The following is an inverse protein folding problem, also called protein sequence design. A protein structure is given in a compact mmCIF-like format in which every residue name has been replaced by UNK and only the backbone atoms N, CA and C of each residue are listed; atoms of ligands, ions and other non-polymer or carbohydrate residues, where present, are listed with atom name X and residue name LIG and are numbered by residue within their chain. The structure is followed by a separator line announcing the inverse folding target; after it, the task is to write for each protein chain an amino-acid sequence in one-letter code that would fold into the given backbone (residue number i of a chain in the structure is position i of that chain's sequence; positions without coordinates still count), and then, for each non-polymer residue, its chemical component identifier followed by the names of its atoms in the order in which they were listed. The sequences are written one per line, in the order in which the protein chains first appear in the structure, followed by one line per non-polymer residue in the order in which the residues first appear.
data_IF_543632939242
#
_entry.id   IF_543632939242
#
_cell.length_a   1.000
_cell.length_b   1.000
_cell.length_c   1.000
_cell.angle_alpha   90.00
_cell.angle_beta   90.00
_cell.angle_gamma   90.00
#
_symmetry.space_group_name_H-M   'P 1'
#
loop_
_entity.id
_entity.type
_entity.pdbx_description
1 polymer ?
#
# COMPACT_ATOMS: atom_id res chain seq x y z
N UNK A 1 -6.81 10.67 31.90
CA UNK A 1 -5.61 9.82 31.15
C UNK A 1 -4.47 10.71 32.31
N UNK A 2 -3.49 10.27 32.70
CA UNK A 2 -2.26 11.12 32.82
C UNK A 2 -1.38 11.46 31.68
N UNK A 3 -0.66 12.58 32.29
CA UNK A 3 0.44 12.77 30.58
C UNK A 3 1.04 11.90 30.43
N UNK A 4 1.88 11.37 31.27
CA UNK A 4 2.40 10.07 30.68
C UNK A 4 1.83 8.75 29.90
N UNK A 5 0.29 8.67 30.10
CA UNK A 5 -0.37 7.60 29.63
C UNK A 5 -0.69 8.39 27.75
N UNK A 6 -1.05 9.97 27.79
CA UNK A 6 -1.14 10.32 26.29
C UNK A 6 -0.20 10.51 25.85
N UNK A 7 1.61 10.70 26.51
CA UNK A 7 2.71 10.79 25.54
C UNK A 7 3.16 9.46 24.79
N UNK A 8 2.22 8.64 26.00
CA UNK A 8 2.79 6.88 25.37
C UNK A 8 2.25 6.23 24.14
N UNK A 9 0.68 6.78 24.03
CA UNK A 9 -0.16 6.57 22.81
C UNK A 9 -0.09 7.44 21.90
N UNK A 10 0.34 8.42 22.28
CA UNK A 10 0.85 9.63 20.82
C UNK A 10 2.05 8.89 20.17
N UNK A 11 3.10 8.46 21.12
CA UNK A 11 4.25 7.79 20.16
C UNK A 11 3.93 6.51 19.42
N UNK A 12 2.91 5.59 20.22
CA UNK A 12 2.28 4.53 20.12
C UNK A 12 2.01 4.61 18.24
N UNK A 13 0.65 6.07 17.83
CA UNK A 13 0.09 5.97 17.07
C UNK A 13 1.69 6.32 15.92
N UNK A 14 2.26 7.14 16.32
CA UNK A 14 3.43 7.49 15.57
C UNK A 14 4.24 6.38 15.06
N UNK A 15 4.92 5.40 15.60
CA UNK A 15 5.07 3.82 15.25
C UNK A 15 4.11 3.07 14.39
N UNK A 16 3.22 3.26 14.98
CA UNK A 16 1.93 2.23 14.16
C UNK A 16 1.56 2.65 13.00
N UNK A 17 1.66 3.92 12.37
CA UNK A 17 1.30 4.75 11.48
C UNK A 17 2.59 3.97 10.35
N UNK A 18 3.47 4.43 11.18
CA UNK A 18 5.54 4.23 10.28
C UNK A 18 5.17 2.24 9.91
N UNK A 19 4.75 1.88 11.10
CA UNK A 19 4.66 0.13 10.90
C UNK A 19 3.27 -0.33 9.45
N UNK A 20 2.20 0.91 9.36
CA UNK A 20 0.96 0.92 8.80
C UNK A 20 1.95 0.38 7.37
N UNK A 21 3.36 1.40 6.68
CA UNK A 21 3.55 1.15 4.98
C UNK A 21 4.20 -0.50 5.03
N UNK A 22 5.20 -0.51 6.13
CA UNK A 22 5.51 -1.98 5.96
C UNK A 22 4.57 -3.35 6.15
N UNK A 23 3.35 -2.90 6.73
CA UNK A 23 2.41 -4.19 7.06
C UNK A 23 1.65 -3.64 4.98
N UNK A 24 1.33 -2.50 4.61
CA UNK A 24 0.77 -2.26 3.24
C UNK A 24 1.82 -3.31 2.87
N UNK A 25 2.68 -2.85 2.49
CA UNK A 25 3.85 -3.07 1.28
C UNK A 25 3.93 -4.74 1.32
N UNK A 26 3.88 -5.38 2.79
CA UNK A 26 3.96 -7.45 2.90
C UNK A 26 2.46 -7.44 2.36
N UNK A 27 1.42 -6.71 3.29
CA UNK A 27 0.05 -7.01 2.27
C UNK A 27 -0.06 -7.14 0.53
N UNK A 28 0.01 -5.77 0.12
CA UNK A 28 0.10 -5.84 -1.12
C UNK A 28 0.84 -7.20 -2.25
N UNK A 29 2.47 -6.78 -1.78
CA UNK A 29 3.15 -7.91 -2.47
C UNK A 29 2.45 -9.60 -2.20
N UNK A 30 2.67 -9.71 -1.34
CA UNK A 30 1.97 -11.38 -0.79
C UNK A 30 0.71 -11.55 -0.98
N UNK A 31 -0.35 -11.00 -0.79
CA UNK A 31 -1.60 -11.43 -0.37
C UNK A 31 -2.23 -10.94 -1.65
N UNK A 32 -2.26 -9.64 -2.81
CA UNK A 32 -2.68 -9.21 -3.42
C UNK A 32 -1.79 -9.42 -4.99
N UNK A 33 -0.36 -9.48 -4.92
CA UNK A 33 0.12 -10.23 -6.20
C UNK A 33 0.91 -11.51 -6.23
N UNK A 34 0.36 -12.55 -5.50
CA UNK A 34 0.66 -13.55 -5.00
C UNK A 34 -0.66 -14.31 -5.15
N UNK A 35 -0.79 -15.60 -5.97
CA UNK A 35 -1.72 -16.10 -5.97
C UNK A 35 -1.67 -17.20 -4.73
N UNK A 36 -0.84 -17.91 -4.12
CA UNK A 36 -0.13 -18.30 -2.89
C UNK A 36 -0.58 -18.77 -1.81
N UNK A 37 -1.07 -17.32 -1.48
CA UNK A 37 -2.08 -17.02 -0.20
C UNK A 37 -3.23 -17.14 -0.13
N UNK A 38 -3.58 -16.24 -0.25
CA UNK A 38 -5.17 -16.14 -0.92
C UNK A 38 -5.85 -15.55 -1.77
N UNK A 39 -6.44 -16.30 -2.47
CA UNK A 39 -6.76 -16.35 -3.89
C UNK A 39 -7.97 -15.26 -4.29
N UNK A 40 -8.50 -15.50 -3.29
CA UNK A 40 -9.73 -14.32 -3.46
C UNK A 40 -8.98 -12.49 -3.73
N UNK A 41 -7.61 -11.97 -2.41
CA UNK A 41 -7.34 -10.72 -2.54
C UNK A 41 -6.62 -10.87 -3.73
N UNK A 42 -6.12 -12.28 -4.13
CA UNK A 42 -5.29 -11.62 -5.87
C UNK A 42 -5.53 -11.77 -6.94
N UNK A 43 -6.75 -12.30 -6.99
CA UNK A 43 -8.10 -12.15 -7.82
C UNK A 43 -8.53 -10.67 -8.23
N UNK A 44 -9.12 -10.10 -7.01
CA UNK A 44 -9.72 -8.95 -6.69
C UNK A 44 -8.86 -7.74 -7.38
N UNK A 45 -7.47 -8.04 -6.60
CA UNK A 45 -6.59 -6.96 -7.28
C UNK A 45 -5.76 -7.11 -8.42
N UNK A 46 -5.29 -8.29 -8.62
CA UNK A 46 -4.26 -8.55 -9.64
C UNK A 46 -4.91 -9.20 -11.02
N UNK A 47 -5.98 -9.79 -11.11
CA UNK A 47 -6.44 -10.08 -11.97
C UNK A 47 -7.96 -9.51 -12.42
N UNK A 48 -8.32 -8.44 -11.64
CA UNK A 48 -9.61 -7.55 -11.79
C UNK A 48 -8.87 -5.80 -11.91
N UNK A 49 -8.46 -5.23 -11.19
CA UNK A 49 -8.02 -4.39 -10.32
C UNK A 49 -7.32 -3.50 -11.59
N UNK A 50 -6.20 -4.47 -11.95
CA UNK A 50 -4.82 -3.70 -12.19
C UNK A 50 -4.97 -4.52 -13.99
N UNK A 51 -5.89 -5.38 -14.38
CA UNK A 51 -6.54 -6.03 -15.64
C UNK A 51 -7.40 -4.52 -16.49
N UNK A 52 -8.06 -3.84 -15.01
CA UNK A 52 -9.17 -2.64 -15.55
C UNK A 52 -8.45 -1.36 -15.40
N UNK A 53 -7.48 -0.96 -14.70
CA UNK A 53 -6.57 0.33 -14.23
C UNK A 53 -5.28 -0.44 -14.88
N UNK A 54 -4.64 0.73 -16.24
CA UNK A 54 -3.30 0.37 -16.33
C UNK A 54 -2.39 1.66 -16.09
N UNK A 55 -1.28 1.68 -16.89
CA UNK A 55 -0.68 2.79 -16.83
C UNK A 55 -1.05 4.29 -17.17
N UNK A 56 -1.36 3.71 -18.79
CA UNK A 56 -1.72 5.19 -19.41
C UNK A 56 -3.11 6.49 -18.78
N UNK A 57 -2.89 7.01 -18.60
CA UNK A 57 -3.90 7.97 -18.22
C UNK A 57 -5.65 7.57 -18.78
N UNK A 58 -5.57 7.15 -19.63
CA UNK A 58 -6.61 7.40 -19.90
C UNK A 58 -7.73 5.73 -19.47
N UNK A 59 -6.75 4.74 -18.92
CA UNK A 59 -7.21 3.18 -18.82
C UNK A 59 -7.27 3.45 -17.18
N UNK A 60 -5.86 4.47 -16.45
CA UNK A 60 -5.50 5.00 -15.35
C UNK A 60 -6.91 5.43 -14.51
N UNK A 61 -7.74 6.13 -14.76
CA UNK A 61 -8.59 6.46 -14.36
C UNK A 61 -9.72 5.88 -14.53
N UNK A 62 -11.32 6.01 -14.31
CA UNK A 62 -12.34 5.18 -14.32
C UNK A 62 -12.77 6.09 -16.07
N UNK A 63 -13.54 4.97 -16.22
CA UNK A 63 -14.45 5.71 -17.45
C UNK A 63 -15.67 5.15 -17.59
N UNK A 64 -16.09 4.28 -16.61
CA UNK A 64 -17.67 4.19 -16.07
C UNK A 64 -18.12 3.57 -14.73
N UNK A 65 -19.43 4.04 -14.30
CA UNK A 65 -19.14 3.85 -13.41
C UNK A 65 -19.06 2.40 -12.35
N UNK A 66 -19.55 1.23 -13.09
CA UNK A 66 -19.07 -0.19 -12.98
C UNK A 66 -17.59 -0.44 -12.71
N UNK A 67 -16.20 1.01 -13.15
CA UNK A 67 -14.64 0.19 -12.68
C UNK A 67 -15.13 0.73 -11.35
N UNK A 68 -16.07 1.68 -10.69
CA UNK A 68 -15.43 1.90 -9.62
C UNK A 68 -15.63 1.17 -8.14
N UNK A 69 -16.48 -0.01 -8.71
CA UNK A 69 -16.31 -1.21 -7.50
C UNK A 69 -15.51 -2.00 -7.53
N UNK A 70 -14.13 -1.77 -8.20
CA UNK A 70 -13.54 -2.54 -8.05
C UNK A 70 -11.72 -1.69 -7.39
N UNK A 71 -12.21 -0.36 -6.38
CA UNK A 71 -11.46 0.27 -6.42
C UNK A 71 -11.21 -0.03 -4.98
N UNK A 72 -12.27 0.01 -4.10
CA UNK A 72 -12.22 0.14 -2.87
C UNK A 72 -11.71 -1.79 -2.31
N UNK A 73 -11.78 -1.64 -1.22
CA UNK A 73 -11.74 -2.95 -0.53
C UNK A 73 -12.50 -3.37 -0.09
N UNK A 74 -13.18 -4.28 0.34
CA UNK A 74 -14.58 -5.09 1.06
C UNK A 74 -14.77 -4.06 2.25
N UNK A 75 -15.89 -3.74 2.77
CA UNK A 75 -16.49 -3.53 4.12
C UNK A 75 -15.36 -4.30 5.09
N UNK A 76 -15.20 -5.51 5.53
CA UNK A 76 -15.03 -6.12 6.23
C UNK A 76 -13.06 -5.96 6.40
N UNK A 77 -12.74 -5.38 5.25
CA UNK A 77 -11.17 -5.44 5.26
C UNK A 77 -11.15 -4.39 6.58
N UNK A 78 -11.42 -3.53 7.36
CA UNK A 78 -10.51 -2.15 8.50
C UNK A 78 -11.51 -2.93 9.50
N UNK A 79 -12.22 -4.24 9.96
CA UNK A 79 -12.89 -4.85 11.34
C UNK A 79 -11.19 -5.87 11.42
N UNK A 80 -11.02 -6.45 9.78
CA UNK A 80 -10.10 -7.55 9.84
C UNK A 80 -9.44 -7.10 10.10
N UNK A 81 -8.74 -5.93 9.61
CA UNK A 81 -6.70 -5.29 10.14
C UNK A 81 -7.00 -4.95 11.23
N UNK A 82 -8.06 -4.58 12.03
CA UNK A 82 -8.19 -3.58 13.56
C UNK A 82 -8.00 -5.60 14.12
N UNK A 83 -9.10 -6.33 14.01
CA UNK A 83 -8.72 -7.30 14.74
C UNK A 83 -7.94 -8.40 14.69
N UNK A 84 -6.91 -8.64 13.29
CA UNK A 84 -5.70 -9.25 13.45
C UNK A 84 -4.14 -8.44 14.29
N UNK A 85 -4.60 -6.93 14.61
CA UNK A 85 -3.75 -6.03 15.13
C UNK A 85 -3.65 -6.17 16.67
N UNK A 86 -4.74 -6.28 16.98
CA UNK A 86 -5.61 -6.90 18.35
C UNK A 86 -4.82 -7.52 19.35
N UNK A 87 -4.26 -8.59 19.44
CA UNK A 87 -3.56 -9.39 19.63
C UNK A 87 -2.09 -8.92 19.95
N UNK A 88 -1.36 -8.14 18.88
CA UNK A 88 -0.07 -8.05 19.28
C UNK A 88 -0.08 -6.52 20.09
N UNK A 89 -1.16 -5.43 19.93
CA UNK A 89 -1.05 -4.47 20.54
C UNK A 89 -1.06 -4.89 21.94
N UNK A 90 -1.88 -5.62 22.10
CA UNK A 90 -1.99 -6.44 23.94
C UNK A 90 -1.16 -7.16 23.89
N UNK A 91 -0.27 -7.76 23.48
CA UNK A 91 0.96 -8.20 24.04
C UNK A 91 2.09 -7.65 24.54
N UNK A 92 2.65 -6.14 23.68
CA UNK A 92 2.91 -5.33 23.63
C UNK A 92 2.66 -4.41 24.65
N UNK A 93 1.67 -4.19 25.20
CA UNK A 93 1.13 -3.21 26.37
C UNK A 93 1.04 -4.24 27.42
N UNK A 94 0.96 -5.64 27.59
CA UNK A 94 1.08 -6.67 28.46
C UNK A 94 2.46 -7.28 28.77
N UNK A 95 3.63 -7.19 28.10
CA UNK A 95 5.08 -7.53 28.47
C UNK A 95 5.79 -6.11 28.80
N UNK A 96 5.42 -5.22 28.35
CA UNK A 96 6.24 -3.87 28.36
C UNK A 96 5.76 -2.99 29.10
N UNK A 97 4.25 -3.02 29.75
CA UNK A 97 3.51 -1.96 30.19
C UNK A 97 3.38 -0.45 29.39
N UNK A 98 3.76 -0.46 28.23
CA UNK A 98 3.63 0.85 27.37
C UNK A 98 1.73 0.81 27.01
N UNK A 99 1.46 2.06 27.33
CA UNK A 99 0.00 2.17 26.24
C UNK A 99 -0.16 2.20 25.28
N UNK A 100 0.03 1.39 24.97
CA UNK A 100 -0.05 1.31 23.33
C UNK A 100 -1.45 0.74 22.23
N UNK A 101 -2.92 0.27 22.79
CA UNK A 101 -3.48 0.24 22.78
C UNK A 101 -4.63 1.33 21.41
N UNK A 102 -4.73 2.09 22.31
CA UNK A 102 -5.32 3.15 21.32
C UNK A 102 -4.42 4.16 20.58
N UNK A 103 -3.52 4.36 20.83
CA UNK A 103 -2.61 4.85 19.70
C UNK A 103 -2.24 3.91 18.33
N UNK A 104 -2.37 2.55 18.59
CA UNK A 104 -2.20 1.84 17.56
C UNK A 104 -3.49 1.59 17.18
N UNK A 105 -4.71 1.13 17.15
CA UNK A 105 -5.65 1.10 17.19
C UNK A 105 -6.25 2.47 15.83
N UNK A 106 -5.57 3.55 16.23
CA UNK A 106 -6.20 4.71 15.66
C UNK A 106 -5.24 4.89 14.56
N UNK A 107 -4.25 4.75 14.60
CA UNK A 107 -2.80 4.51 13.32
C UNK A 107 -3.26 3.91 12.48
N UNK A 108 -3.61 2.44 12.63
CA UNK A 108 -4.15 1.74 11.86
C UNK A 108 -5.55 1.89 10.94
N UNK A 109 -6.52 2.67 11.80
CA UNK A 109 -7.78 2.91 10.95
C UNK A 109 -7.00 4.05 10.16
N UNK A 110 -6.28 5.28 10.79
CA UNK A 110 -6.17 6.33 10.08
C UNK A 110 -5.28 5.78 8.73
N UNK A 111 -4.67 4.42 8.73
CA UNK A 111 -3.41 5.08 7.68
C UNK A 111 -4.48 4.10 7.09
N UNK A 112 -5.19 3.09 6.94
CA UNK A 112 -6.67 2.57 6.22
C UNK A 112 -7.36 3.33 5.85
N UNK A 113 -8.03 4.44 6.26
CA UNK A 113 -8.79 5.34 5.85
C UNK A 113 -7.79 6.82 5.02
N UNK A 114 -6.62 6.98 4.91
CA UNK A 114 -5.88 7.33 4.20
C UNK A 114 -5.46 6.99 2.72
N UNK A 115 -5.28 5.61 3.25
CA UNK A 115 -5.36 4.48 1.67
C UNK A 115 -6.15 4.57 1.31
N UNK A 116 -7.43 3.96 1.64
CA UNK A 116 -8.39 3.48 0.67
C UNK A 116 -8.89 5.14 0.00
N UNK A 117 -9.39 6.35 0.58
CA UNK A 117 -9.31 7.63 0.29
C UNK A 117 -8.37 7.89 -0.99
N UNK A 118 -6.72 8.09 -0.62
CA UNK A 118 -5.91 8.23 -1.74
C UNK A 118 -5.88 7.32 -3.02
N UNK A 119 -5.96 6.02 -2.66
CA UNK A 119 -6.45 5.19 -3.91
C UNK A 119 -7.67 4.87 -4.78
N UNK A 120 -8.48 5.31 -4.24
CA UNK A 120 -9.79 5.90 -4.87
C UNK A 120 -9.91 6.91 -5.50
N UNK A 121 -8.93 7.97 -5.42
CA UNK A 121 -8.95 9.56 -5.33
C UNK A 121 -8.31 9.55 -6.66
N UNK A 122 -7.20 8.86 -6.69
CA UNK A 122 -6.06 8.28 -7.82
C UNK A 122 -6.83 7.57 -9.04
N UNK A 123 -7.88 6.63 -8.67
CA UNK A 123 -8.34 6.15 -10.12
C UNK A 123 -9.96 7.04 -10.59
N UNK A 124 -10.31 7.64 -9.39
CA UNK A 124 -11.86 8.70 -9.46
C UNK A 124 -11.42 9.98 -9.45
N UNK A 125 -10.35 11.10 -10.41
CA UNK A 125 -10.38 12.18 -9.71
C UNK A 125 -11.63 13.11 -9.58
N UNK A 126 -11.28 13.54 -8.96
CA UNK A 126 -12.75 14.49 -8.64
C UNK A 126 -12.05 16.06 -8.35
N UNK A 127 -11.17 16.83 -9.04
CA UNK A 127 -10.55 17.75 -8.77
C UNK A 127 -10.83 18.72 -7.21
N UNK A 128 -10.80 17.72 -6.38
CA UNK A 128 -10.74 18.21 -4.73
C UNK A 128 -9.04 18.78 -4.33
N UNK A 129 -9.42 19.74 -3.31
CA UNK A 129 -7.86 20.68 -3.65
C UNK A 129 -6.41 19.93 -3.44
N UNK A 130 -6.71 19.22 -2.29
CA UNK A 130 -5.94 17.90 -2.03
C UNK A 130 -5.04 17.22 -3.29
N UNK A 131 -5.93 17.01 -4.27
CA UNK A 131 -5.59 16.49 -5.31
C UNK A 131 -4.76 17.03 -6.06
N UNK A 132 -4.26 18.38 -6.06
CA UNK A 132 -3.58 19.27 -6.60
C UNK A 132 -2.14 19.52 -5.65
N UNK A 133 -1.98 18.50 -4.59
CA UNK A 133 -0.88 19.11 -3.53
C UNK A 133 0.57 18.37 -4.23
N UNK A 134 1.13 18.52 -4.00
CA UNK A 134 2.66 17.60 -4.18
C UNK A 134 2.42 16.25 -3.97
N UNK A 135 1.97 16.33 -2.68
CA UNK A 135 2.29 14.73 -1.55
C UNK A 135 1.10 13.98 -2.47
N UNK A 136 0.32 14.55 -3.15
CA UNK A 136 -0.98 13.68 -3.25
C UNK A 136 -0.25 12.94 -5.01
N UNK A 137 0.23 14.23 -5.71
CA UNK A 137 0.68 14.14 -6.82
C UNK A 137 1.80 13.03 -7.01
N UNK A 138 2.63 13.15 -5.72
CA UNK A 138 3.61 12.31 -5.77
C UNK A 138 3.18 11.16 -5.92
N UNK A 139 2.15 10.62 -4.87
CA UNK A 139 1.33 9.32 -4.65
C UNK A 139 0.51 8.43 -5.41
N UNK A 140 0.17 9.70 -6.46
CA UNK A 140 -0.41 9.28 -8.05
C UNK A 140 0.23 8.89 -8.58
N UNK A 141 1.54 9.74 -9.19
CA UNK A 141 2.68 9.00 -10.25
C UNK A 141 3.24 7.46 -9.76
N UNK A 142 3.62 7.54 -8.06
CA UNK A 142 4.06 6.67 -7.83
C UNK A 142 3.28 4.91 -8.03
N UNK A 143 1.60 5.40 -7.33
CA UNK A 143 0.80 4.39 -7.83
C UNK A 143 0.73 4.04 -9.15
N UNK A 144 0.90 4.71 -9.40
CA UNK A 144 0.46 4.90 -11.59
C UNK A 144 1.56 3.94 -11.72
N UNK A 145 2.88 4.01 -11.22
CA UNK A 145 4.08 3.36 -11.90
C UNK A 145 4.11 1.45 -11.14
N UNK A 146 3.39 1.58 -10.24
CA UNK A 146 3.05 0.74 -9.89
C UNK A 146 1.88 -0.52 -10.59
N UNK A 147 1.58 0.41 -11.39
CA UNK A 147 0.21 -0.50 -12.17
C UNK A 147 0.41 -0.60 -13.86
N UNK A 148 2.31 -0.30 -13.96
CA UNK A 148 3.07 -0.72 -15.28
C UNK A 148 4.19 -1.84 -14.39
N UNK A 149 4.52 -1.57 -13.18
CA UNK A 149 5.42 -2.79 -12.77
C UNK A 149 4.92 -3.43 -11.29
N UNK A 150 4.22 -4.02 -11.75
CA UNK A 150 3.22 -4.57 -10.81
C UNK A 150 4.23 -4.93 -9.45
N UNK A 151 5.42 -5.13 -9.54
CA UNK A 151 6.42 -5.85 -8.68
C UNK A 151 7.36 -4.83 -7.85
N UNK A 152 6.90 -3.33 -7.76
CA UNK A 152 7.21 -2.32 -7.62
C UNK A 152 6.33 -1.29 -6.69
N UNK A 153 6.97 -0.64 -6.43
CA UNK A 153 6.13 0.63 -5.67
C UNK A 153 4.72 -0.06 -5.13
N UNK A 154 4.76 -1.00 -3.86
CA UNK A 154 3.84 -1.41 -3.28
C UNK A 154 3.14 -1.02 -2.55
N UNK A 155 3.82 0.37 -1.83
CA UNK A 155 3.02 1.32 -0.93
C UNK A 155 2.33 2.48 -1.82
N UNK A 156 0.48 2.44 -1.67
CA UNK A 156 -0.37 3.65 -2.33
C UNK A 156 0.29 4.97 -1.89
N UNK A 157 0.54 5.54 -0.63
CA UNK A 157 0.33 6.76 -0.60
C UNK A 157 1.53 6.92 0.32
N UNK A 158 2.15 5.89 0.83
CA UNK A 158 3.55 6.53 1.62
C UNK A 158 4.71 5.39 1.73
N UNK A 159 5.36 5.60 0.51
CA UNK A 159 6.30 5.34 0.18
C UNK A 159 7.54 4.40 1.27
N UNK A 160 7.78 4.48 2.44
CA UNK A 160 8.63 4.27 3.32
C UNK A 160 8.61 2.55 3.48
N UNK A 161 8.13 1.77 3.36
CA UNK A 161 8.73 0.17 3.16
C UNK A 161 9.55 0.06 1.66
N UNK A 162 8.49 0.65 0.58
CA UNK A 162 9.24 0.63 -0.91
C UNK A 162 10.59 1.16 -0.78
N UNK A 163 10.86 2.54 -0.12
CA UNK A 163 12.26 2.74 -0.12
C UNK A 163 13.24 1.59 0.62
N UNK A 164 12.99 1.56 1.81
CA UNK A 164 13.69 0.46 2.48
C UNK A 164 14.34 -0.84 2.37
N UNK A 165 13.01 -1.60 1.29
CA UNK A 165 12.86 -2.29 1.15
C UNK A 165 13.30 -2.57 -0.48
N UNK A 166 13.61 -1.80 -1.12
CA UNK A 166 14.12 -1.45 -2.32
C UNK A 166 13.41 -1.92 -3.35
N UNK A 167 12.37 -1.30 -3.58
CA UNK A 167 11.29 -1.89 -4.60
C UNK A 167 10.62 -0.59 -5.65
N UNK A 168 11.29 0.44 -4.64
CA UNK A 168 10.66 1.54 -5.17
C UNK A 168 11.71 2.11 -6.71
N UNK A 169 10.66 2.36 -7.33
CA UNK A 169 10.83 3.01 -8.63
C UNK A 169 10.51 4.37 -9.24
N UNK A 170 11.43 5.67 -9.07
CA UNK A 170 10.95 6.73 -9.78
C UNK A 170 10.54 6.68 -11.19
N UNK A 171 10.15 7.88 -11.62
CA UNK A 171 9.85 7.92 -12.97
C UNK A 171 10.74 8.14 -13.81
N UNK A 172 12.16 9.12 -13.31
CA UNK A 172 13.16 9.11 -14.23
C UNK A 172 13.67 7.66 -14.54
N UNK A 173 13.86 7.06 -13.14
CA UNK A 173 14.25 5.55 -13.49
C UNK A 173 13.55 4.46 -14.60
N UNK A 174 12.26 4.79 -14.57
CA UNK A 174 11.25 3.94 -15.38
C UNK A 174 11.60 4.47 -17.01
N UNK A 175 11.29 5.97 -16.99
CA UNK A 175 11.82 6.35 -18.19
C UNK A 175 12.61 5.74 -18.69
N UNK A 176 13.72 5.93 -17.85
CA UNK A 176 15.33 5.06 -18.46
C UNK A 176 15.13 3.44 -18.70
N UNK A 177 14.48 2.77 -17.81
CA UNK A 177 14.53 1.37 -18.64
C UNK A 177 13.37 0.97 -19.82
N UNK A 178 12.33 1.99 -20.05
CA UNK A 178 11.87 2.20 -21.12
C UNK A 178 12.63 2.16 -21.82
N UNK A 179 13.44 3.55 -21.95
CA UNK A 179 13.97 3.63 -22.93
C UNK A 179 15.59 2.69 -23.34
N UNK A 180 15.79 2.13 -22.53
CA UNK A 180 16.88 0.96 -22.90
C UNK A 180 16.47 -0.44 -22.37
N UNK A 181 15.58 -1.34 -22.75
CA UNK A 181 15.08 -2.61 -22.62
C UNK A 181 15.79 -3.73 -22.20
N UNK A 182 17.32 -3.43 -22.83
CA UNK A 182 18.32 -4.85 -22.28
C UNK A 182 18.24 -4.78 -20.71
N UNK A 183 18.76 -3.70 -20.45
CA UNK A 183 19.20 -3.40 -18.61
C UNK A 183 17.82 -3.99 -17.73
N UNK A 184 17.09 -4.62 -18.58
CA UNK A 184 15.45 -4.61 -17.39
C UNK A 184 16.37 -6.32 -17.60
N UNK A 185 16.56 -7.08 -18.27
CA UNK A 185 17.00 -8.34 -18.36
C UNK A 185 18.37 -8.82 -17.12
N UNK A 186 19.36 -7.98 -16.89
CA UNK A 186 20.33 -7.89 -15.78
C UNK A 186 19.80 -7.68 -14.51
N UNK A 187 18.53 -6.96 -13.58
CA UNK A 187 18.20 -6.91 -12.60
C UNK A 187 16.93 -7.97 -12.25
N UNK A 188 16.11 -9.16 -13.66
CA UNK A 188 15.38 -10.22 -13.33
C UNK A 188 16.66 -11.21 -13.03
N UNK A 189 17.68 -11.54 -13.43
CA UNK A 189 18.73 -12.26 -13.03
C UNK A 189 19.32 -13.04 -11.65
N UNK A 190 19.09 -12.10 -10.51
CA UNK A 190 19.00 -11.71 -9.57
C UNK A 190 18.18 -13.08 -8.51
N UNK A 191 16.82 -13.23 -9.20
CA UNK A 191 15.85 -13.36 -7.89
C UNK A 191 15.25 -15.04 -8.97
N UNK A 192 15.93 -15.86 -9.69
CA UNK A 192 15.37 -16.91 -9.70
C UNK A 192 16.81 -17.58 -9.39
N UNK A 193 16.69 -18.14 -8.56
CA UNK A 193 17.35 -19.57 -6.99
C UNK A 193 16.49 -20.15 -7.79
N UNK A 194 17.50 -21.71 -8.04
CA UNK A 194 16.68 -22.89 -9.03
C UNK A 194 16.31 -23.64 -7.68
N UNK A 195 14.55 -23.47 -7.82
CA UNK A 195 13.89 -25.14 -7.09
C UNK A 195 14.45 -26.41 -7.63
N UNK A 196 15.75 -26.59 -6.86
CA UNK A 196 15.86 -28.03 -6.83
C UNK A 196 14.68 -28.82 -6.75
N UNK A 197 14.05 -30.28 -6.55
CA UNK A 197 13.79 -30.90 -7.00
C UNK A 197 13.23 -31.59 -5.46
#
# INVERSE_FOLDING_TARGET
MSSSVIIQESLAFVFYFLYGSFFEWWFHKYLFHSAKYIKYTYKAHHLVHHQRYKYEKESYEWQSQYDKDHIAMDWFALPLFIGTHLLPLYLVQYFTGWQSMWGGIAAITTYYAVYEYFHFAMHVPSNKWFERTRVFQYAYEHHRIHHKYMFQNFNVFFPLADRCLGTYISKERMQSMSANPSRLQMSGSVQQSPTTN
#
